data_IF_592304216993
#
_entry.id   IF_592304216993
#
_cell.length_a   1.000
_cell.length_b   1.000
_cell.length_c   1.000
_cell.angle_alpha   90.00
_cell.angle_beta   90.00
_cell.angle_gamma   90.00
#
_symmetry.space_group_name_H-M   'P 1'
#
loop_
_entity.id
_entity.type
_entity.pdbx_description
1 polymer ?
#
# COMPACT_ATOMS: atom_id res chain seq x y z
N UNK A 1 9.48 -5.57 11.53
CA UNK A 1 9.92 -4.46 11.33
C UNK A 1 10.90 -4.07 10.48
N UNK A 2 12.24 -4.75 10.75
CA UNK A 2 12.95 -4.91 9.92
C UNK A 2 12.93 -5.07 8.20
N UNK A 3 12.49 -6.04 8.78
CA UNK A 3 12.07 -6.41 6.84
C UNK A 3 11.16 -5.78 5.91
N UNK A 4 10.33 -5.15 6.39
CA UNK A 4 9.33 -4.34 6.17
C UNK A 4 9.90 -2.74 5.95
N UNK A 5 10.15 -2.46 6.99
CA UNK A 5 10.95 -1.11 6.93
C UNK A 5 12.11 -1.43 5.60
N UNK A 6 12.64 -2.85 5.82
CA UNK A 6 13.81 -2.82 4.71
C UNK A 6 13.38 -2.58 3.21
N UNK A 7 11.94 -3.66 3.35
CA UNK A 7 11.35 -3.31 1.63
C UNK A 7 10.59 -2.32 1.27
N UNK A 8 10.53 -1.11 2.50
CA UNK A 8 10.27 0.38 2.38
C UNK A 8 11.36 1.17 1.83
N UNK A 9 12.61 1.12 2.40
CA UNK A 9 13.87 1.52 2.03
C UNK A 9 14.34 1.43 1.15
N UNK A 10 14.09 -0.22 0.65
CA UNK A 10 15.26 -0.70 -0.45
C UNK A 10 14.26 -0.18 -1.74
N UNK A 11 13.12 0.40 -1.61
CA UNK A 11 12.25 0.61 -2.64
C UNK A 11 11.76 2.07 -3.19
N UNK A 12 12.80 3.01 -1.91
CA UNK A 12 12.27 4.38 -1.81
C UNK A 12 13.63 5.07 -1.66
N UNK A 13 14.48 4.56 -1.50
CA UNK A 13 16.10 5.26 -1.15
C UNK A 13 15.72 6.23 0.18
N UNK A 14 17.10 7.14 0.44
CA UNK A 14 16.86 7.64 1.68
C UNK A 14 16.33 8.91 1.80
N UNK A 15 15.65 9.38 -0.09
CA UNK A 15 14.44 10.11 -0.22
C UNK A 15 13.10 10.50 0.77
N UNK A 16 12.77 9.16 0.64
CA UNK A 16 11.21 9.34 1.23
C UNK A 16 11.20 9.34 2.73
N UNK A 17 12.96 8.34 3.92
CA UNK A 17 12.70 8.64 5.02
C UNK A 17 13.07 9.97 5.35
N UNK A 18 13.78 11.10 4.46
CA UNK A 18 14.18 12.56 4.85
C UNK A 18 13.20 13.06 4.59
N UNK A 19 11.94 12.87 3.95
CA UNK A 19 10.78 13.35 3.71
C UNK A 19 10.24 13.41 4.76
N UNK A 20 9.90 12.35 5.40
CA UNK A 20 8.75 11.77 6.48
C UNK A 20 9.51 12.32 7.93
N UNK A 21 10.63 12.32 8.01
CA UNK A 21 11.60 13.02 9.32
C UNK A 21 11.50 15.38 8.85
N UNK A 22 11.30 15.02 7.96
CA UNK A 22 11.28 16.84 8.12
C UNK A 22 9.93 17.47 8.37
N UNK A 23 8.87 16.97 8.01
CA UNK A 23 7.62 17.11 8.29
C UNK A 23 6.99 16.75 9.35
N UNK A 24 7.47 15.99 10.39
CA UNK A 24 6.95 16.07 11.62
C UNK A 24 7.87 16.61 12.69
N UNK A 25 8.84 17.63 11.84
CA UNK A 25 9.34 19.49 12.46
C UNK A 25 9.17 20.13 12.15
N UNK A 26 8.46 20.55 10.58
CA UNK A 26 7.89 21.44 10.23
C UNK A 26 7.01 22.50 10.69
N UNK A 27 6.11 21.28 11.87
CA UNK A 27 5.01 22.32 12.81
C UNK A 27 5.22 22.77 13.91
N UNK A 28 6.61 23.54 14.13
CA UNK A 28 7.12 24.11 15.20
C UNK A 28 6.49 26.11 15.14
N UNK A 29 5.24 25.76 15.92
CA UNK A 29 4.93 27.02 16.83
C UNK A 29 5.42 26.80 17.97
N UNK A 30 6.02 27.42 18.34
CA UNK A 30 6.63 27.77 20.11
C UNK A 30 5.51 28.26 20.49
N UNK A 31 4.44 26.89 21.42
CA UNK A 31 4.00 27.09 22.75
C UNK A 31 4.04 25.83 23.55
N UNK A 32 4.89 26.42 25.01
CA UNK A 32 5.00 25.27 25.90
C UNK A 32 3.75 25.46 26.34
N UNK A 33 3.12 24.48 26.19
CA UNK A 33 1.64 24.14 26.56
C UNK A 33 1.98 23.08 27.51
N UNK A 34 1.82 22.82 28.93
CA UNK A 34 1.34 21.92 29.90
C UNK A 34 1.41 20.46 29.25
N UNK A 35 1.59 19.36 29.52
CA UNK A 35 1.85 18.08 29.29
C UNK A 35 0.19 18.29 29.43
N UNK A 36 -0.83 17.93 28.86
CA UNK A 36 -2.27 17.52 29.36
C UNK A 36 -1.75 16.32 29.15
N UNK A 37 -1.92 15.17 30.12
CA UNK A 37 -2.14 14.07 30.48
C UNK A 37 -4.00 13.36 29.45
N UNK A 38 -3.26 12.97 28.30
CA UNK A 38 -5.11 12.68 27.22
C UNK A 38 -5.47 11.91 28.04
N UNK A 39 -6.94 12.18 28.73
CA UNK A 39 -7.54 11.00 29.38
C UNK A 39 -7.55 9.68 28.55
N UNK A 40 -7.56 8.08 28.87
CA UNK A 40 -7.55 7.37 28.15
C UNK A 40 -8.53 7.29 27.11
N UNK A 41 -8.07 7.26 25.65
CA UNK A 41 -9.13 7.16 24.95
C UNK A 41 -10.27 5.92 24.54
N UNK A 42 -11.14 6.45 25.05
CA UNK A 42 -11.94 4.91 24.82
C UNK A 42 -11.97 4.17 23.95
N UNK A 43 -11.54 2.72 24.08
CA UNK A 43 -11.55 2.11 23.06
C UNK A 43 -12.55 1.82 22.54
N UNK A 44 -12.61 1.82 20.87
CA UNK A 44 -13.89 1.64 20.23
C UNK A 44 -14.56 0.40 20.11
N UNK A 45 -15.73 -0.10 20.99
CA UNK A 45 -16.05 -1.45 20.32
C UNK A 45 -17.00 -1.84 19.33
N UNK A 46 -16.72 -2.70 18.52
CA UNK A 46 -17.99 -2.84 17.23
C UNK A 46 -18.74 -4.74 17.71
N UNK A 47 -19.48 -4.48 17.51
CA UNK A 47 -20.50 -5.73 17.44
C UNK A 47 -20.49 -6.70 16.42
N UNK A 48 -20.15 -8.08 15.93
CA UNK A 48 -19.90 -8.29 14.96
C UNK A 48 -20.36 -9.72 15.06
N UNK A 49 -21.48 -10.61 14.47
CA UNK A 49 -22.12 -11.50 14.50
C UNK A 49 -22.20 -12.27 15.67
N UNK A 50 -22.72 -11.32 16.67
CA UNK A 50 -22.91 -11.90 18.03
C UNK A 50 -22.00 -11.71 18.75
N UNK A 51 -20.46 -11.14 18.52
CA UNK A 51 -19.43 -11.11 19.10
C UNK A 51 -19.24 -9.67 19.22
N UNK A 52 -18.67 -8.96 20.17
CA UNK A 52 -17.99 -7.67 20.87
C UNK A 52 -16.54 -7.83 20.61
N UNK A 53 -15.83 -6.79 19.87
CA UNK A 53 -14.83 -6.51 19.10
C UNK A 53 -14.38 -5.53 20.00
N UNK A 54 -13.22 -5.59 20.42
CA UNK A 54 -12.15 -3.93 21.06
C UNK A 54 -11.39 -3.57 20.30
N UNK A 55 -11.05 -2.44 19.44
CA UNK A 55 -10.08 -1.44 19.22
C UNK A 55 -8.68 -1.99 19.87
N UNK A 56 -7.73 -2.45 19.57
CA UNK A 56 -6.62 -2.55 19.83
C UNK A 56 -5.64 -1.52 19.69
N UNK A 57 -4.93 -0.94 21.15
CA UNK A 57 -4.40 -0.25 21.02
C UNK A 57 -2.76 -0.33 21.26
N UNK A 58 -1.89 0.54 20.76
CA UNK A 58 -0.26 0.40 20.46
C UNK A 58 0.02 -0.52 19.21
N UNK A 59 -1.11 -0.30 18.27
CA UNK A 59 -0.45 -0.69 16.60
C UNK A 59 -0.24 0.56 15.70
N UNK A 60 0.88 0.22 15.20
CA UNK A 60 1.08 0.85 14.43
C UNK A 60 0.79 0.52 13.06
N UNK A 61 0.03 1.40 11.77
CA UNK A 61 -0.94 0.97 10.82
C UNK A 61 0.05 2.01 9.70
N UNK A 62 0.40 1.65 8.52
CA UNK A 62 0.84 1.60 7.00
C UNK A 62 0.55 0.99 5.84
N UNK A 63 -0.30 2.41 5.19
CA UNK A 63 -0.81 1.95 4.01
C UNK A 63 0.42 1.81 3.06
N UNK A 64 1.04 0.66 1.97
CA UNK A 64 1.51 0.31 0.63
C UNK A 64 0.94 0.58 -0.07
N UNK A 65 1.09 1.22 -1.27
CA UNK A 65 0.44 1.80 -2.43
C UNK A 65 1.30 1.11 -3.57
N UNK A 66 0.21 0.26 -4.52
CA UNK A 66 0.97 0.39 -5.73
C UNK A 66 0.01 0.77 -6.61
N UNK A 67 1.22 1.99 -7.49
CA UNK A 67 0.68 2.91 -8.31
C UNK A 67 0.63 2.87 -9.56
N UNK A 68 -0.51 2.30 -10.42
CA UNK A 68 -0.20 2.10 -12.01
C UNK A 68 0.83 3.35 -12.96
N UNK A 69 1.50 3.79 -12.11
CA UNK A 69 2.21 4.89 -13.33
C UNK A 69 4.06 3.92 -13.72
N UNK A 70 4.39 4.51 -14.79
CA UNK A 70 6.01 4.29 -14.94
C UNK A 70 6.46 5.82 -14.71
N UNK A 71 7.66 5.86 -14.28
CA UNK A 71 8.94 6.75 -14.17
C UNK A 71 8.54 7.63 -12.90
N UNK A 72 9.28 8.69 -12.80
CA UNK A 72 9.13 9.30 -11.72
C UNK A 72 7.45 9.85 -11.19
N UNK A 73 7.74 9.98 -10.14
CA UNK A 73 5.71 10.70 -9.78
C UNK A 73 5.72 12.18 -10.00
N UNK A 74 4.83 12.17 -11.10
CA UNK A 74 4.75 14.18 -11.45
C UNK A 74 3.55 14.44 -10.67
N UNK A 75 3.47 15.99 -10.43
CA UNK A 75 2.23 16.11 -10.45
C UNK A 75 1.38 16.55 -10.69
N UNK A 76 0.04 16.53 -11.20
CA UNK A 76 -0.92 16.80 -11.77
C UNK A 76 -1.40 18.04 -11.34
N UNK A 77 -1.65 18.44 -12.91
CA UNK A 77 -2.37 20.19 -12.69
C UNK A 77 -3.83 19.88 -12.38
N UNK A 78 -4.24 18.79 -12.57
CA UNK A 78 -5.76 18.99 -11.64
C UNK A 78 -6.12 17.48 -10.95
N UNK A 79 -6.77 17.73 -10.51
CA UNK A 79 -7.14 16.78 -9.05
C UNK A 79 -7.75 15.40 -10.27
N UNK A 80 -7.32 15.07 -10.83
CA UNK A 80 -7.46 13.84 -11.84
C UNK A 80 -6.41 13.32 -12.89
N UNK A 81 -6.18 11.92 -12.87
CA UNK A 81 -5.06 11.69 -13.47
C UNK A 81 -3.69 11.40 -12.77
N UNK A 82 -3.74 11.03 -11.12
CA UNK A 82 -2.90 11.21 -10.54
C UNK A 82 -2.57 9.34 -10.99
N UNK A 83 -2.78 8.20 -11.70
CA UNK A 83 -3.08 7.05 -11.21
C UNK A 83 -3.71 6.03 -10.42
N UNK A 84 -4.02 5.96 -10.37
CA UNK A 84 -4.40 4.67 -9.67
C UNK A 84 -3.57 3.52 -8.68
N UNK A 85 -4.43 3.06 -7.56
CA UNK A 85 -3.44 2.58 -6.63
C UNK A 85 -3.60 1.09 -6.80
N UNK A 86 -3.59 0.42 -7.82
CA UNK A 86 -3.92 -1.01 -7.94
C UNK A 86 -3.45 -2.21 -7.01
N UNK A 87 -2.64 -1.54 -6.18
CA UNK A 87 -2.30 -2.20 -5.03
C UNK A 87 -2.74 -1.80 -3.16
N UNK A 88 -3.10 -2.02 -2.63
CA UNK A 88 -3.28 -1.42 -1.44
C UNK A 88 -2.87 -2.50 -0.47
N UNK A 89 -2.08 -2.59 0.44
CA UNK A 89 -1.70 -2.97 1.49
C UNK A 89 -1.67 -2.50 2.67
N UNK A 90 -2.43 -3.01 4.34
CA UNK A 90 -2.01 -2.18 5.47
C UNK A 90 -1.13 -2.84 6.20
N UNK A 91 -0.15 -2.46 6.16
CA UNK A 91 0.72 -3.19 7.19
C UNK A 91 0.45 -2.71 8.50
N UNK A 92 0.12 -3.82 9.46
CA UNK A 92 -0.35 -3.51 11.09
C UNK A 92 1.31 -4.17 12.07
N UNK A 93 1.62 -3.01 11.94
CA UNK A 93 2.87 -3.49 13.38
C UNK A 93 2.26 -3.45 14.83
N UNK A 94 2.41 -4.76 15.52
CA UNK A 94 3.05 -4.71 16.99
C UNK A 94 3.78 -4.84 17.74
N UNK A 95 4.20 -3.35 18.14
CA UNK A 95 5.35 -3.42 18.37
C UNK A 95 5.91 -4.27 20.09
N UNK A 96 4.44 -3.94 20.62
CA UNK A 96 4.57 -4.47 22.13
C UNK A 96 5.32 -6.07 21.93
N UNK A 97 4.26 -6.67 21.01
CA UNK A 97 4.41 -8.37 20.64
C UNK A 97 5.40 -9.40 19.74
N UNK A 98 5.91 -7.99 19.18
CA UNK A 98 6.96 -8.38 17.84
C UNK A 98 6.33 -8.74 17.03
N UNK A 99 4.91 -8.33 16.67
CA UNK A 99 4.39 -9.04 15.17
C UNK A 99 3.88 -7.76 14.39
N UNK A 100 3.74 -8.81 13.34
CA UNK A 100 3.08 -7.49 11.94
C UNK A 100 2.21 -8.60 11.04
N UNK A 101 1.14 -7.80 10.71
CA UNK A 101 -0.02 -8.19 9.67
C UNK A 101 -0.07 -7.68 8.72
N UNK A 102 -0.22 -7.99 6.94
CA UNK A 102 -0.98 -7.15 6.27
C UNK A 102 -2.09 -7.77 6.10
N UNK A 103 -2.70 -6.36 5.82
CA UNK A 103 -4.37 -6.67 5.29
C UNK A 103 -4.31 -6.34 3.98
N UNK A 104 -4.55 -7.07 2.79
CA UNK A 104 -4.29 -6.79 1.41
C UNK A 104 -6.12 -6.41 1.18
N UNK A 105 -6.21 -5.23 0.98
CA UNK A 105 -7.28 -4.36 -0.06
C UNK A 105 -7.59 -4.81 -1.29
N UNK A 106 -8.78 -5.24 -1.81
CA UNK A 106 -9.01 -5.22 -3.14
C UNK A 106 -9.08 -4.05 -4.31
N UNK A 107 -8.60 -3.65 -4.89
CA UNK A 107 -9.12 -2.35 -5.60
C UNK A 107 -10.24 -2.41 -5.75
N UNK A 108 -10.95 -3.56 -6.72
CA UNK A 108 -12.37 -3.23 -7.33
C UNK A 108 -13.32 -3.05 -5.75
N UNK A 109 -12.95 -2.95 -4.34
CA UNK A 109 -13.80 -2.79 -3.44
C UNK A 109 -14.75 -1.14 -3.81
N UNK A 110 -16.06 -1.61 -3.93
CA UNK A 110 -16.68 -0.25 -3.61
C UNK A 110 -16.71 0.09 -2.26
N UNK A 111 -16.01 1.53 -2.31
CA UNK A 111 -16.28 2.19 -1.10
C UNK A 111 -16.28 3.63 -1.23
N UNK A 112 -16.59 4.71 0.25
CA UNK A 112 -16.83 6.41 0.13
C UNK A 112 -15.27 6.38 -0.61
N UNK A 113 -15.01 6.79 -1.41
CA UNK A 113 -14.08 7.57 -2.06
C UNK A 113 -14.14 9.57 -2.05
N UNK A 114 -13.47 10.30 -0.90
CA UNK A 114 -13.38 11.60 -1.17
C UNK A 114 -13.06 11.52 -2.78
N UNK A 115 -13.74 13.02 -2.94
CA UNK A 115 -13.67 13.24 -3.88
C UNK A 115 -13.24 15.40 -3.81
N UNK A 116 -12.15 15.19 -4.27
CA UNK A 116 -11.01 16.47 -3.92
C UNK A 116 -11.56 18.13 -5.04
N UNK A 117 -11.99 18.83 -4.59
CA UNK A 117 -12.21 20.03 -4.89
C UNK A 117 -10.88 20.66 -6.14
N UNK A 118 -10.81 21.80 -6.45
CA UNK A 118 -9.25 22.68 -6.97
C UNK A 118 -8.58 22.91 -5.97
N UNK A 119 -8.92 23.21 -4.61
CA UNK A 119 -7.93 23.36 -4.11
C UNK A 119 -7.24 22.58 -3.03
N UNK A 120 -7.70 20.77 -3.02
CA UNK A 120 -7.43 20.04 -2.96
C UNK A 120 -8.11 19.35 -1.53
N UNK A 121 -9.01 20.07 -0.89
CA UNK A 121 -10.26 19.65 -0.03
C UNK A 121 -11.01 19.21 -0.61
N UNK A 122 -11.53 18.28 0.29
CA UNK A 122 -12.89 17.18 0.07
C UNK A 122 -13.90 17.80 0.30
N UNK A 123 -14.68 17.68 -1.03
CA UNK A 123 -15.74 18.42 -1.46
C UNK A 123 -16.65 17.44 -1.46
N UNK A 124 -17.00 16.13 -1.14
CA UNK A 124 -18.20 15.22 -1.48
C UNK A 124 -17.07 13.94 -1.44
N UNK A 125 -17.96 12.72 -1.24
CA UNK A 125 -17.96 11.44 -1.08
C UNK A 125 -18.91 10.72 -2.28
N UNK A 126 -18.01 9.86 -2.98
CA UNK A 126 -18.79 8.88 -3.81
C UNK A 126 -18.44 7.57 -3.90
N UNK A 127 -19.42 6.37 -3.67
CA UNK A 127 -19.45 5.27 -4.47
C UNK A 127 -18.63 4.49 -5.28
N UNK A 128 -17.47 4.56 -4.90
CA UNK A 128 -16.44 4.32 -6.09
C UNK A 128 -15.66 2.67 -5.85
N UNK A 129 -14.75 2.35 -6.84
CA UNK A 129 -13.53 2.09 -6.46
C UNK A 129 -12.26 2.42 -5.75
N UNK A 130 -11.85 1.73 -4.23
CA UNK A 130 -11.20 2.27 -3.76
C UNK A 130 -9.60 2.89 -4.31
N UNK A 131 -9.31 2.25 -5.88
CA UNK A 131 -8.35 2.47 -6.02
C UNK A 131 -8.06 3.85 -7.20
N UNK A 132 -9.71 4.51 -7.21
CA UNK A 132 -9.72 5.86 -7.60
C UNK A 132 -9.48 6.85 -6.48
N UNK A 133 -9.33 6.42 -5.48
CA UNK A 133 -9.03 7.36 -4.61
C UNK A 133 -7.69 8.00 -4.73
N UNK A 134 -6.57 7.27 -5.12
CA UNK A 134 -5.80 7.96 -5.07
C UNK A 134 -6.04 8.41 -6.34
N UNK A 135 -6.45 8.70 -8.26
CA UNK A 135 -6.58 9.22 -9.14
C UNK A 135 -7.62 10.49 -8.85
N UNK A 136 -7.90 10.88 -8.15
CA UNK A 136 -8.66 12.04 -7.49
C UNK A 136 -7.75 12.89 -7.22
N UNK A 137 -6.52 12.68 -6.59
CA UNK A 137 -5.45 13.54 -5.82
C UNK A 137 -4.38 14.21 -7.13
N UNK A 138 -3.99 14.86 -6.69
CA UNK A 138 -2.96 15.47 -7.56
C UNK A 138 -1.08 14.32 -8.16
N UNK A 139 -1.56 13.28 -7.98
CA UNK A 139 -0.73 12.37 -8.26
C UNK A 139 0.46 12.10 -7.43
N UNK A 140 0.49 12.85 -6.15
CA UNK A 140 1.73 13.08 -5.09
C UNK A 140 1.02 12.69 -3.81
N UNK A 141 1.56 13.75 -2.60
CA UNK A 141 1.13 13.30 -1.43
C UNK A 141 -0.40 13.55 -1.06
N UNK A 142 -0.70 14.57 -2.01
CA UNK A 142 -2.23 14.82 -1.59
C UNK A 142 -3.35 13.46 -2.62
N UNK A 143 -2.73 13.00 -3.19
CA UNK A 143 -3.26 11.95 -3.71
C UNK A 143 -3.20 10.53 -2.98
N UNK A 144 -2.29 10.25 -2.24
CA UNK A 144 -1.76 9.25 -1.13
C UNK A 144 -2.68 9.67 0.37
N UNK A 145 -2.46 10.94 0.87
CA UNK A 145 -3.57 11.09 2.08
C UNK A 145 -4.83 10.61 1.65
N UNK A 146 -5.61 11.08 0.36
CA UNK A 146 -6.80 10.68 -0.06
C UNK A 146 -7.01 9.48 -0.09
N UNK A 147 -5.92 8.73 -0.73
CA UNK A 147 -6.07 6.84 -0.57
C UNK A 147 -6.24 6.23 0.96
N UNK A 148 -5.28 7.37 1.92
CA UNK A 148 -5.11 6.89 3.05
C UNK A 148 -6.61 7.47 4.06
N UNK A 149 -7.38 8.32 3.64
CA UNK A 149 -8.49 8.52 4.09
C UNK A 149 -9.90 7.64 3.47
N UNK A 150 -9.72 7.10 2.01
CA UNK A 150 -10.65 6.12 1.80
C UNK A 150 -10.58 4.98 2.80
N UNK A 151 -9.08 4.22 2.62
CA UNK A 151 -8.80 3.17 3.27
C UNK A 151 -9.22 3.09 5.17
N UNK A 152 -8.95 4.20 5.42
CA UNK A 152 -9.36 4.74 7.39
C UNK A 152 -10.84 4.59 7.29
N UNK A 153 -11.48 4.89 6.39
CA UNK A 153 -12.88 4.63 6.37
C UNK A 153 -13.75 3.86 6.24
N UNK A 154 -13.46 3.23 4.86
CA UNK A 154 -13.16 1.38 4.68
C UNK A 154 -12.67 1.01 6.11
N UNK A 155 -12.03 0.94 6.96
CA UNK A 155 -11.88 0.05 8.14
C UNK A 155 -12.49 0.78 9.07
N UNK A 156 -13.86 1.43 9.00
CA UNK A 156 -14.26 1.98 10.34
C UNK A 156 -13.48 3.15 11.49
N UNK A 157 -12.79 4.00 10.41
CA UNK A 157 -12.24 5.03 10.38
C UNK A 157 -10.63 4.71 11.35
N UNK A 158 -9.97 3.65 11.38
CA UNK A 158 -8.63 2.72 11.88
C UNK A 158 -7.55 4.00 10.95
N UNK A 159 -7.23 4.83 11.93
CA UNK A 159 -5.82 5.18 11.69
C UNK A 159 -5.07 5.01 10.78
N UNK A 160 -4.40 5.64 9.96
CA UNK A 160 -3.24 5.51 8.67
C UNK A 160 -2.20 6.20 9.28
N UNK A 161 -1.27 5.64 10.35
CA UNK A 161 0.11 6.52 10.68
C UNK A 161 1.07 6.53 10.06
N UNK A 162 1.08 6.58 8.73
CA UNK A 162 2.07 6.31 6.98
C UNK A 162 1.33 5.96 6.27
N UNK A 163 2.18 6.51 5.09
CA UNK A 163 1.69 5.84 3.77
C UNK A 163 3.26 5.77 2.89
N UNK A 164 3.07 4.68 1.70
CA UNK A 164 4.34 4.74 1.02
C UNK A 164 3.75 4.31 -0.30
N UNK A 165 4.12 5.03 -1.46
CA UNK A 165 3.47 4.86 -2.82
C UNK A 165 4.46 4.81 -3.46
N UNK A 166 4.69 3.21 -4.72
CA UNK A 166 5.32 2.66 -5.59
C UNK A 166 5.08 2.78 -6.47
N UNK A 167 5.56 3.10 -7.80
CA UNK A 167 5.54 3.03 -9.32
C UNK A 167 5.56 1.88 -9.39
N UNK A 168 5.34 1.62 -10.54
CA UNK A 168 5.55 -0.13 -11.79
C UNK A 168 7.38 -0.53 -11.67
N UNK A 169 7.75 0.53 -11.40
CA UNK A 169 9.21 0.42 -12.14
C UNK A 169 10.11 -0.09 -10.54
N UNK A 170 9.09 0.43 -9.24
CA UNK A 170 9.88 -0.43 -7.97
C UNK A 170 9.98 -1.45 -8.09
N UNK A 171 9.04 -2.37 -8.37
CA UNK A 171 9.17 -3.46 -8.12
C UNK A 171 10.21 -5.00 -9.24
N UNK A 172 10.25 -3.85 -10.02
CA UNK A 172 11.85 -4.56 -10.93
C UNK A 172 12.94 -4.27 -10.23
N UNK A 173 12.84 -2.76 -9.69
CA UNK A 173 14.41 -2.21 -9.19
C UNK A 173 14.59 -3.22 -8.13
N UNK A 174 13.42 -3.54 -6.82
CA UNK A 174 13.68 -4.17 -5.85
C UNK A 174 14.18 -5.63 -6.33
N UNK A 175 13.59 -6.13 -7.21
CA UNK A 175 13.77 -7.76 -7.53
C UNK A 175 15.54 -7.67 -8.20
N UNK A 176 15.65 -6.76 -8.71
CA UNK A 176 17.64 -6.95 -9.24
C UNK A 176 18.52 -6.33 -8.32
N UNK A 177 17.93 -5.38 -7.37
CA UNK A 177 18.80 -5.00 -6.23
C UNK A 177 18.97 -6.34 -5.04
N UNK A 178 18.19 -7.36 -4.83
CA UNK A 178 18.14 -8.50 -4.10
C UNK A 178 18.85 -9.55 -4.87
N UNK A 179 19.46 -9.53 -5.95
CA UNK A 179 20.09 -10.51 -6.86
C UNK A 179 18.51 -11.49 -7.49
N UNK A 180 17.58 -11.03 -7.38
CA UNK A 180 16.24 -11.87 -7.73
C UNK A 180 15.38 -12.58 -7.07
N UNK A 181 14.17 -12.84 -6.91
CA UNK A 181 13.00 -13.66 -6.01
C UNK A 181 13.02 -14.78 -6.79
N UNK A 182 12.97 -16.16 -6.30
CA UNK A 182 12.86 -17.24 -6.38
C UNK A 182 11.49 -17.68 -6.07
N UNK A 183 10.35 -18.00 -6.79
CA UNK A 183 9.18 -19.00 -6.38
C UNK A 183 8.89 -19.85 -7.45
N UNK A 184 7.70 -20.45 -6.92
CA UNK A 184 7.03 -21.52 -7.47
C UNK A 184 6.02 -20.86 -8.54
N UNK A 185 5.97 -20.85 -9.71
CA UNK A 185 4.60 -20.25 -10.67
C UNK A 185 3.90 -21.31 -11.03
N UNK A 186 2.77 -20.12 -10.23
CA UNK A 186 1.53 -20.41 -9.26
C UNK A 186 0.27 -20.31 -10.59
N UNK A 187 0.90 -19.94 -11.84
CA UNK A 187 -0.05 -19.21 -12.95
C UNK A 187 0.12 -19.67 -14.29
N UNK A 188 -0.90 -20.24 -14.95
CA UNK A 188 -0.01 -20.40 -16.70
C UNK A 188 0.00 -18.83 -17.41
N UNK A 189 1.30 -18.31 -17.78
CA UNK A 189 2.18 -17.54 -18.12
C UNK A 189 2.03 -17.77 -19.78
N UNK A 190 1.79 -18.77 -20.32
CA UNK A 190 2.47 -19.25 -21.86
C UNK A 190 1.99 -18.26 -22.81
N UNK A 191 1.03 -18.16 -22.93
CA UNK A 191 1.00 -16.58 -23.94
C UNK A 191 0.77 -14.97 -23.80
N UNK A 192 1.96 -14.86 -22.09
CA UNK A 192 2.85 -13.69 -22.24
C UNK A 192 3.94 -13.46 -21.73
N UNK A 193 4.62 -14.90 -21.05
CA UNK A 193 5.81 -15.23 -20.77
C UNK A 193 6.56 -16.50 -20.71
N UNK A 194 6.21 -16.94 -21.70
CA UNK A 194 6.32 -19.02 -21.81
C UNK A 194 8.12 -19.36 -20.83
N UNK A 195 8.65 -18.72 -20.42
CA UNK A 195 9.42 -18.70 -19.63
C UNK A 195 9.25 -18.85 -17.99
N UNK A 196 8.34 -18.50 -17.72
CA UNK A 196 7.57 -18.30 -16.36
C UNK A 196 6.48 -20.40 -16.47
N UNK A 197 6.73 -21.12 -16.58
CA UNK A 197 6.08 -21.97 -16.56
C UNK A 197 5.60 -22.59 -15.44
N UNK A 198 3.88 -22.36 -15.38
CA UNK A 198 3.24 -22.83 -13.94
C UNK A 198 3.81 -24.97 -13.71
N UNK A 199 4.02 -24.48 -12.43
CA UNK A 199 4.51 -25.37 -11.18
C UNK A 199 6.14 -25.83 -10.99
N UNK A 200 6.74 -24.75 -12.04
CA UNK A 200 8.25 -24.50 -11.21
C UNK A 200 8.72 -23.88 -10.69
N UNK A 201 9.82 -24.16 -9.92
CA UNK A 201 10.18 -23.12 -9.26
C UNK A 201 11.48 -22.27 -10.37
N UNK A 202 11.32 -20.74 -10.09
CA UNK A 202 11.73 -19.66 -11.59
C UNK A 202 12.63 -18.31 -10.23
N UNK A 203 13.83 -18.19 -10.76
CA UNK A 203 14.37 -17.17 -10.17
C UNK A 203 14.02 -15.95 -10.84
N UNK A 204 12.67 -14.85 -10.71
CA UNK A 204 12.46 -13.87 -11.15
C UNK A 204 13.42 -12.76 -11.26
N UNK A 205 14.14 -12.11 -12.21
CA UNK A 205 14.68 -10.74 -12.62
C UNK A 205 13.25 -9.73 -12.19
N UNK A 206 14.16 -8.70 -12.51
CA UNK A 206 12.82 -7.60 -12.67
C UNK A 206 11.73 -7.65 -13.49
N UNK A 207 12.10 -7.38 -14.33
CA UNK A 207 10.77 -7.39 -15.51
C UNK A 207 10.11 -8.90 -15.42
N UNK A 208 10.84 -9.66 -15.18
CA UNK A 208 9.96 -11.36 -14.73
C UNK A 208 8.76 -11.07 -13.71
N UNK A 209 9.41 -10.34 -12.66
CA UNK A 209 8.87 -10.40 -11.45
C UNK A 209 7.82 -8.67 -11.66
N UNK A 210 7.49 -8.11 -12.40
CA UNK A 210 7.24 -6.99 -12.96
C UNK A 210 5.59 -8.12 -13.99
N UNK A 211 5.95 -8.77 -14.64
CA UNK A 211 5.03 -9.07 -15.52
C UNK A 211 4.52 -10.26 -14.36
N UNK A 212 4.77 -11.01 -13.59
CA UNK A 212 4.60 -11.82 -12.58
C UNK A 212 3.23 -11.00 -11.76
N UNK A 213 3.49 -10.08 -10.96
CA UNK A 213 2.82 -9.65 -10.21
C UNK A 213 1.99 -8.65 -10.89
N UNK A 214 2.09 -8.09 -12.01
CA UNK A 214 1.22 -6.77 -12.89
C UNK A 214 0.41 -7.73 -13.40
N UNK A 215 0.45 -8.55 -14.04
CA UNK A 215 -0.56 -9.20 -15.65
C UNK A 215 -1.91 -10.14 -14.76
N UNK A 216 -3.17 -10.16 -15.52
CA UNK A 216 -4.34 -10.22 -15.16
C UNK A 216 -4.80 -10.80 -16.55
N UNK A 217 -4.64 -10.00 -17.97
CA UNK A 217 -5.53 -10.53 -18.71
C UNK A 217 -4.61 -11.93 -19.35
N UNK A 218 -5.35 -12.76 -20.07
CA UNK A 218 -4.82 -13.95 -20.60
C UNK A 218 -4.32 -15.15 -19.93
N UNK A 219 -4.63 -15.28 -18.19
CA UNK A 219 -3.73 -15.30 -17.18
C UNK A 219 -5.07 -15.80 -15.96
N UNK A 220 -5.02 -17.05 -15.96
CA UNK A 220 -6.30 -17.64 -14.79
C UNK A 220 -7.28 -17.66 -15.16
N UNK A 221 -8.24 -16.90 -14.43
CA UNK A 221 -9.29 -16.21 -14.24
C UNK A 221 -9.50 -15.41 -14.87
N UNK A 222 -8.83 -14.32 -14.89
CA UNK A 222 -8.45 -12.83 -15.15
C UNK A 222 -8.96 -11.93 -14.30
N UNK A 223 -9.20 -12.23 -13.12
CA UNK A 223 -9.57 -11.50 -11.39
C UNK A 223 -8.45 -11.23 -10.82
N UNK A 224 -8.36 -10.14 -10.17
CA UNK A 224 -7.92 -9.41 -9.23
C UNK A 224 -7.70 -9.80 -8.25
N UNK A 225 -8.58 -11.06 -7.73
CA UNK A 225 -8.19 -11.89 -6.48
C UNK A 225 -6.95 -13.07 -7.11
N UNK A 226 -6.75 -13.79 -8.38
CA UNK A 226 -5.67 -14.52 -8.74
C UNK A 226 -4.44 -13.39 -8.83
N UNK A 227 -4.55 -12.33 -9.24
CA UNK A 227 -3.18 -11.48 -9.14
C UNK A 227 -3.15 -11.20 -7.88
N UNK A 228 -3.96 -10.74 -6.54
CA UNK A 228 -3.76 -10.64 -5.59
C UNK A 228 -3.13 -11.72 -5.01
N UNK A 229 -3.20 -12.78 -4.65
CA UNK A 229 -2.62 -13.81 -4.91
C UNK A 229 -1.39 -14.27 -5.17
N UNK A 230 -0.79 -13.95 -6.28
CA UNK A 230 0.31 -13.89 -6.63
C UNK A 230 0.94 -12.59 -6.27
N UNK A 231 0.54 -11.45 -6.14
CA UNK A 231 1.37 -10.21 -5.28
C UNK A 231 1.94 -10.46 -3.93
N UNK A 232 1.14 -11.31 -3.09
CA UNK A 232 1.37 -11.89 -1.55
C UNK A 232 2.61 -12.89 -1.33
N UNK A 233 2.24 -13.99 -2.85
CA UNK A 233 3.34 -15.03 -2.86
C UNK A 233 4.55 -14.37 -3.49
N UNK A 234 4.67 -13.25 -4.25
CA UNK A 234 6.16 -12.45 -4.58
C UNK A 234 6.30 -11.90 -3.33
N UNK A 235 5.39 -11.04 -2.31
CA UNK A 235 6.17 -10.86 -1.52
C UNK A 235 6.48 -11.48 -0.21
N UNK A 236 6.08 -12.75 -0.27
CA UNK A 236 6.50 -13.71 1.06
C UNK A 236 7.83 -14.33 0.85
N UNK A 237 7.83 -14.67 -0.73
CA UNK A 237 9.52 -15.28 -1.72
C UNK A 237 10.72 -13.80 -1.04
N UNK A 238 10.00 -12.95 -1.57
CA UNK A 238 10.92 -11.26 -1.20
C UNK A 238 11.51 -11.25 0.48
N UNK A 239 10.20 -11.19 0.92
CA UNK A 239 10.41 -11.76 2.55
C UNK A 239 11.75 -12.64 2.86
N UNK A 240 11.24 -13.88 2.68
CA UNK A 240 12.27 -15.09 2.92
C UNK A 240 14.14 -14.48 2.01
N UNK A 241 13.85 -14.03 1.06
CA UNK A 241 15.11 -13.70 0.51
C UNK A 241 15.99 -12.24 1.16
N UNK A 242 15.02 -11.55 1.79
CA UNK A 242 15.83 -10.70 2.62
C UNK A 242 16.39 -11.21 4.05
N UNK A 243 16.00 -12.15 4.58
CA UNK A 243 16.41 -12.81 5.77
C UNK A 243 18.01 -13.23 6.10
#
# INVERSE_FOLDING_TARGET
VAAAVALALLAGGAAALHFWENDRYATGSDEVGSAVIAAPEEQKEITYDGSTYRQRSGLETYLIMGIDVKGKAVAVDSYEGGGQADVQMVLVVDDANKTWQVLQINRDTITKVPVLDVLGGVAAYADEQIALAHYYGNGRENSCENTALAVSMLLDDQPIDGYFALNMDAVGIVTDLVGGVTLTVTSDFSEIDPTLVQGEEVTLDGEKALTYVRSRHHIDDQTNIARMARQRQFLAALEEKLR
#
